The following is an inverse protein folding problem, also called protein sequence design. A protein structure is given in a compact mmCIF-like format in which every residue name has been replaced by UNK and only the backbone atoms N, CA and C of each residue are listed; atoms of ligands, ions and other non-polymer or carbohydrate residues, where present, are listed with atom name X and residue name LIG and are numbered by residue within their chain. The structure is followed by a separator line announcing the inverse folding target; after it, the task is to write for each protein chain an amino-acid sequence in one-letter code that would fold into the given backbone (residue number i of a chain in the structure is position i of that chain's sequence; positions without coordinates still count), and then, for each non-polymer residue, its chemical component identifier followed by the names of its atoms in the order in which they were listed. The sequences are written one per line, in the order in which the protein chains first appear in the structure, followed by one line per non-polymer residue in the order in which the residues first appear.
data_IF_920302548895
#
_entry.id   IF_920302548895
#
_cell.length_a   1.000
_cell.length_b   1.000
_cell.length_c   1.000
_cell.angle_alpha   90.00
_cell.angle_beta   90.00
_cell.angle_gamma   90.00
#
_symmetry.space_group_name_H-M   'P 1'
#
loop_
_entity.id
_entity.type
_entity.pdbx_description
1 polymer ?
#
# COMPACT_ATOMS: atom_id res chain seq x y z
N UNK A 1 -19.17 14.89 6.57
CA UNK A 1 -17.86 14.88 5.51
C UNK A 1 -17.32 13.59 5.53
N UNK A 2 -16.47 12.92 4.71
CA UNK A 2 -16.07 12.11 4.96
C UNK A 2 -14.38 12.37 4.96
N UNK A 3 -13.50 11.59 5.70
CA UNK A 3 -12.01 11.73 5.90
C UNK A 3 -11.08 10.90 4.86
N UNK A 4 -11.13 11.03 3.41
CA UNK A 4 -10.92 9.81 2.39
C UNK A 4 -9.48 10.24 2.64
N UNK A 5 -9.05 9.03 2.78
CA UNK A 5 -7.44 9.16 3.06
C UNK A 5 -6.93 8.12 1.65
N UNK A 6 -5.65 8.07 1.24
CA UNK A 6 -5.28 7.11 0.15
C UNK A 6 -4.16 6.56 0.43
N UNK A 7 -3.96 5.63 0.67
CA UNK A 7 -2.56 4.82 1.03
C UNK A 7 -1.38 4.74 -0.13
N UNK A 8 -0.15 5.04 0.47
CA UNK A 8 0.81 5.18 -0.66
C UNK A 8 1.72 4.19 -0.52
N UNK A 9 1.86 3.48 -1.13
CA UNK A 9 2.96 2.34 -0.76
C UNK A 9 4.63 2.87 -1.68
N UNK A 10 5.16 3.38 -0.78
CA UNK A 10 6.63 3.72 -1.57
C UNK A 10 7.53 2.41 -2.13
N UNK A 11 8.94 2.44 -3.17
CA UNK A 11 9.24 1.79 -3.52
C UNK A 11 10.25 0.97 -2.53
N UNK A 12 10.64 -0.41 -2.47
CA UNK A 12 11.19 -0.83 -1.01
C UNK A 12 12.45 -2.06 -1.74
N UNK A 13 13.86 -1.29 -1.90
CA UNK A 13 14.69 -2.17 -2.04
C UNK A 13 15.38 -2.83 -0.47
N UNK A 14 14.60 -3.14 0.47
CA UNK A 14 14.97 -4.22 1.11
C UNK A 14 14.33 -5.93 0.95
N UNK A 15 13.34 -5.30 0.63
CA UNK A 15 12.02 -6.34 0.90
C UNK A 15 11.89 -6.66 -0.86
N UNK A 16 11.94 -8.48 -0.68
CA UNK A 16 11.59 -8.87 -2.10
C UNK A 16 10.55 -8.75 -2.68
N UNK A 17 10.34 -9.20 -3.98
CA UNK A 17 8.79 -8.74 -4.41
C UNK A 17 8.13 -9.56 -4.10
N UNK A 18 8.27 -10.69 -3.85
CA UNK A 18 7.14 -12.20 -3.42
C UNK A 18 7.26 -11.35 -2.46
N UNK A 19 7.45 -10.74 -1.28
CA UNK A 19 7.15 -10.78 0.47
C UNK A 19 5.94 -9.67 0.34
N UNK A 20 6.39 -8.76 -0.64
CA UNK A 20 5.63 -7.40 -0.80
C UNK A 20 4.22 -7.33 -1.26
N UNK A 21 4.31 -8.48 -2.29
CA UNK A 21 3.16 -8.71 -3.24
C UNK A 21 2.01 -9.09 -2.20
N UNK A 22 2.78 -10.81 -1.25
CA UNK A 22 1.73 -11.03 0.03
C UNK A 22 1.47 -10.30 0.79
N UNK A 23 2.34 -9.60 1.21
CA UNK A 23 1.91 -8.25 2.00
C UNK A 23 0.41 -7.61 1.36
N UNK A 24 0.29 -6.92 0.10
CA UNK A 24 -0.79 -6.20 -0.40
C UNK A 24 -1.58 -7.18 -0.49
N UNK A 25 -1.81 -8.17 -0.84
CA UNK A 25 -2.84 -9.81 -1.10
C UNK A 25 -3.76 -9.87 0.23
N UNK A 26 -2.64 -10.24 1.65
CA UNK A 26 -3.17 -10.28 2.74
C UNK A 26 -3.86 -9.03 3.22
N UNK A 27 -3.24 -7.90 3.39
CA UNK A 27 -3.85 -6.69 3.96
C UNK A 27 -4.63 -5.50 3.45
N UNK A 28 -4.41 -5.37 1.82
CA UNK A 28 -5.24 -4.54 0.98
C UNK A 28 -6.13 -5.42 0.23
N UNK A 29 -6.24 -6.43 0.53
CA UNK A 29 -6.63 -7.77 -0.37
C UNK A 29 -7.03 -7.16 -1.81
N UNK A 30 -5.87 -6.80 -2.22
CA UNK A 30 -5.55 -7.12 -3.37
C UNK A 30 -5.64 -8.56 -4.41
N UNK A 31 -5.58 -8.58 -5.78
CA UNK A 31 -5.48 -10.00 -6.27
C UNK A 31 -4.11 -9.83 -6.95
N UNK A 32 -3.91 -11.31 -7.09
CA UNK A 32 -2.65 -11.35 -7.75
C UNK A 32 -1.95 -10.40 -8.68
N UNK A 33 -2.49 -10.14 -9.49
CA UNK A 33 -2.34 -8.97 -10.79
C UNK A 33 -2.52 -7.75 -10.10
N UNK A 34 -3.23 -7.32 -9.55
CA UNK A 34 -3.41 -5.86 -9.14
C UNK A 34 -2.44 -6.04 -7.68
N UNK A 35 -1.88 -6.44 -7.47
CA UNK A 35 -0.24 -6.36 -6.39
C UNK A 35 0.51 -6.49 -7.35
N UNK A 36 0.80 -7.57 -8.19
CA UNK A 36 2.24 -7.01 -9.29
C UNK A 36 1.68 -5.58 -9.38
N UNK A 37 0.98 -4.94 -10.11
CA UNK A 37 1.18 -4.10 -11.14
C UNK A 37 1.42 -2.90 -9.84
N UNK A 38 0.93 -3.13 -8.81
CA UNK A 38 1.62 -1.87 -7.71
C UNK A 38 3.16 -1.54 -7.50
N UNK A 39 3.34 -3.13 -7.48
CA UNK A 39 4.78 -3.26 -6.96
C UNK A 39 5.56 -2.45 -8.38
N UNK A 40 5.13 -3.23 -9.18
CA UNK A 40 5.66 -2.34 -10.40
C UNK A 40 5.92 -1.16 -10.79
N UNK A 41 4.79 -0.48 -10.26
CA UNK A 41 4.98 1.20 -10.48
C UNK A 41 5.30 1.74 -9.50
N UNK A 42 5.78 1.28 -8.51
CA UNK A 42 6.16 1.63 -7.36
C UNK A 42 7.24 1.76 -7.24
N UNK A 43 8.36 0.57 -7.90
CA UNK A 43 9.22 0.40 -8.87
C UNK A 43 9.74 1.71 -9.73
N UNK A 44 9.24 1.99 -10.42
CA UNK A 44 9.35 2.62 -11.56
C UNK A 44 9.35 4.08 -11.16
N UNK A 45 7.90 4.84 -10.54
CA UNK A 45 7.51 6.02 -10.09
C UNK A 45 7.93 6.06 -9.07
N UNK A 46 8.69 5.57 -7.96
CA UNK A 46 8.94 5.49 -6.68
C UNK A 46 7.86 5.40 -5.96
N UNK A 47 6.53 5.10 -6.01
CA UNK A 47 5.23 4.95 -5.47
C UNK A 47 4.42 4.80 -6.15
N UNK A 48 3.56 4.19 -5.28
CA UNK A 48 2.00 4.20 -6.16
C UNK A 48 0.50 3.86 -4.87
N UNK A 49 -0.22 3.89 -5.12
CA UNK A 49 -1.27 4.13 -4.71
C UNK A 49 -1.99 2.97 -4.45
N UNK A 50 -2.11 1.99 -3.25
CA UNK A 50 -2.58 1.09 -3.13
C UNK A 50 -3.80 0.40 -2.87
N UNK A 51 -4.39 1.56 -1.80
CA UNK A 51 -5.73 1.64 -1.44
C UNK A 51 -6.24 2.63 -1.00
N UNK A 52 -7.82 3.03 -1.11
CA UNK A 52 -8.32 4.05 -0.50
C UNK A 52 -9.85 4.27 0.01
N UNK A 53 -9.18 5.26 1.24
CA UNK A 53 -10.87 4.98 1.82
C UNK A 53 -11.08 5.78 2.94
N UNK A 54 -12.02 5.52 4.34
CA UNK A 54 -12.01 6.21 5.04
C UNK A 54 -10.89 6.36 6.09
N UNK A 55 -10.46 6.85 6.81
CA UNK A 55 -9.09 7.55 7.47
C UNK A 55 -8.96 6.03 8.55
N UNK A 56 -10.69 5.91 8.98
CA UNK A 56 -10.62 4.88 10.26
C UNK A 56 -10.22 3.33 9.91
N UNK A 57 -10.70 3.57 8.55
CA UNK A 57 -10.17 2.13 7.95
C UNK A 57 -9.00 1.50 7.67
N UNK A 58 -8.36 2.63 6.84
CA UNK A 58 -6.73 2.40 6.33
C UNK A 58 -5.88 2.74 7.47
N UNK A 59 -5.89 3.28 8.68
CA UNK A 59 -5.05 3.34 9.61
C UNK A 59 -4.55 2.31 9.94
N UNK A 60 -5.56 1.05 10.57
CA UNK A 60 -5.29 -0.48 10.65
C UNK A 60 -4.37 -1.12 9.80
N UNK A 61 -4.75 -1.04 8.28
CA UNK A 61 -4.18 -1.57 7.32
C UNK A 61 -2.88 -0.58 7.19
N UNK A 62 -2.30 0.18 7.31
CA UNK A 62 -1.13 0.98 7.54
C UNK A 62 -0.16 0.49 8.32
N UNK A 63 -0.79 0.74 9.38
CA UNK A 63 -0.06 -0.19 10.43
C UNK A 63 0.27 -1.68 10.41
N UNK A 64 -0.76 -2.49 9.96
CA UNK A 64 0.42 -3.67 9.77
C UNK A 64 0.90 -3.87 8.81
N UNK A 65 1.01 -2.92 7.51
CA UNK A 65 2.26 -2.87 6.19
C UNK A 65 3.22 -2.33 7.12
N UNK A 66 3.40 -1.28 8.00
CA UNK A 66 4.50 -0.86 8.87
C UNK A 66 4.69 -1.98 9.46
N UNK A 67 4.09 -2.90 10.71
CA UNK A 67 4.67 -3.60 11.29
C UNK A 67 5.58 -4.67 10.37
N UNK A 68 5.21 -5.30 9.24
CA UNK A 68 5.69 -6.12 8.21
C UNK A 68 7.15 -5.07 7.55
N UNK A 69 7.59 -3.82 7.90
CA UNK A 69 8.71 -3.31 7.24
C UNK A 69 8.69 -2.64 6.27
N UNK A 70 7.00 -2.27 5.60
CA UNK A 70 6.79 -1.93 4.53
C UNK A 70 6.52 0.03 4.30
N UNK A 71 7.21 0.37 3.95
CA UNK A 71 6.97 2.14 3.36
C UNK A 71 5.61 2.59 2.92
N UNK A 72 4.74 2.82 4.08
CA UNK A 72 3.75 3.46 3.35
C UNK A 72 3.29 4.81 3.74
N UNK A 73 2.15 5.59 3.58
CA UNK A 73 1.76 6.79 3.92
C UNK A 73 0.33 7.07 3.54
N UNK A 74 -0.38 7.78 4.82
CA UNK A 74 -1.70 8.43 4.26
C UNK A 74 -1.43 9.62 3.44
N UNK A 75 -2.76 9.80 2.56
CA UNK A 75 -1.96 11.29 1.82
C UNK A 75 -4.30 11.38 1.86
N UNK A 76 -4.27 12.98 2.13
CA UNK A 76 -5.51 13.30 1.88
C UNK A 76 -5.80 13.12 0.18
N UNK A 77 -7.37 13.24 0.15
CA UNK A 77 -7.36 12.98 -1.19
C UNK A 77 -8.63 13.93 -1.78
N UNK A 78 -7.78 15.24 -1.92
CA UNK A 78 -8.49 16.78 -1.81
C UNK A 78 -7.71 17.26 -3.42
#
# INVERSE_FOLDING_TARGET
MTSEKQLILYNDADHNYDYVRACLIKYCKHDFLQAEQCIVIAHNRGNCAIKQGDIMDMIPIQEELEKKGLLTKLISMN
#
